data_IF_558089458786
#
_entry.id   IF_558089458786
#
_cell.length_a   1.000
_cell.length_b   1.000
_cell.length_c   1.000
_cell.angle_alpha   90.00
_cell.angle_beta   90.00
_cell.angle_gamma   90.00
#
_symmetry.space_group_name_H-M   'P 1'
#
loop_
_entity.id
_entity.type
_entity.pdbx_description
1 polymer ?
#
# COMPACT_ATOMS: atom_id res chain seq x y z
N UNK A 1 -2.80 20.10 15.30
CA UNK A 1 -1.59 20.31 14.11
C UNK A 1 -1.55 19.59 12.86
N UNK A 2 -1.07 20.67 12.51
CA UNK A 2 -0.52 21.27 10.79
C UNK A 2 0.58 19.96 10.59
N UNK A 3 0.02 19.21 9.49
CA UNK A 3 1.11 18.39 8.46
C UNK A 3 0.96 18.64 6.86
N UNK A 4 2.39 18.99 6.83
CA UNK A 4 2.88 19.42 5.49
C UNK A 4 4.08 18.52 4.92
N UNK A 5 3.53 17.85 3.36
CA UNK A 5 4.53 17.46 2.82
C UNK A 5 5.23 18.30 1.79
N UNK A 6 6.68 18.74 2.15
CA UNK A 6 7.94 19.45 1.41
C UNK A 6 8.62 18.21 0.50
N UNK A 7 9.09 19.86 -0.34
CA UNK A 7 10.18 19.08 -1.47
C UNK A 7 11.37 19.23 -1.16
N UNK A 8 12.34 18.49 -1.37
CA UNK A 8 13.95 18.42 -0.46
C UNK A 8 14.30 19.56 -1.47
N UNK A 9 15.28 20.50 -1.17
CA UNK A 9 16.49 20.98 -2.46
C UNK A 9 17.76 21.79 -2.00
N UNK A 10 18.29 21.63 -2.62
CA UNK A 10 19.79 22.03 -2.15
C UNK A 10 20.37 23.08 -1.72
N UNK A 11 21.18 23.52 -1.08
CA UNK A 11 21.28 25.19 -0.50
C UNK A 11 21.17 25.85 -1.40
N UNK A 12 21.44 25.70 -2.93
CA UNK A 12 21.48 26.41 -4.05
C UNK A 12 20.40 27.02 -4.36
N UNK A 13 18.75 26.15 -4.00
CA UNK A 13 17.53 26.33 -4.26
C UNK A 13 17.23 24.79 -5.51
N UNK A 14 18.37 24.24 -5.84
CA UNK A 14 18.28 23.63 -6.93
C UNK A 14 17.88 22.19 -6.54
N UNK A 15 16.44 21.34 -7.38
CA UNK A 15 16.22 19.86 -6.71
C UNK A 15 16.92 19.05 -6.11
N UNK A 16 17.00 18.36 -5.09
CA UNK A 16 17.56 17.82 -5.16
C UNK A 16 17.68 16.07 -5.61
N UNK A 17 18.08 15.18 -6.57
CA UNK A 17 17.91 14.12 -6.70
C UNK A 17 17.76 13.08 -6.32
N UNK A 18 17.86 12.62 -4.95
CA UNK A 18 17.13 11.76 -4.24
C UNK A 18 16.04 11.87 -3.29
N UNK A 19 15.07 12.92 -3.71
CA UNK A 19 14.03 13.48 -3.44
C UNK A 19 13.18 12.19 -4.28
N UNK A 20 12.57 11.33 -3.76
CA UNK A 20 11.35 10.44 -4.20
C UNK A 20 10.27 10.78 -4.31
N UNK A 21 9.42 12.15 -3.91
CA UNK A 21 8.42 12.99 -4.00
C UNK A 21 8.50 13.71 -5.42
N UNK A 22 9.70 14.25 -4.98
CA UNK A 22 9.86 15.40 -6.58
C UNK A 22 10.39 14.43 -7.87
N UNK A 23 11.03 13.19 -7.57
CA UNK A 23 10.73 12.16 -8.90
C UNK A 23 9.50 11.51 -9.56
N UNK A 24 8.40 11.08 -8.14
CA UNK A 24 7.21 10.96 -8.63
C UNK A 24 6.86 12.52 -9.40
N UNK A 25 6.80 13.67 -9.11
CA UNK A 25 6.26 14.79 -9.33
C UNK A 25 6.77 14.73 -10.95
N UNK A 26 8.35 14.69 -11.48
CA UNK A 26 8.69 14.42 -12.60
C UNK A 26 7.93 13.97 -13.90
N UNK A 27 7.88 12.12 -12.96
CA UNK A 27 6.84 11.41 -13.91
C UNK A 27 5.71 11.65 -14.02
N UNK A 28 5.09 11.88 -12.95
CA UNK A 28 3.56 12.52 -13.54
C UNK A 28 3.76 13.71 -14.76
N UNK A 29 4.43 14.55 -14.61
CA UNK A 29 4.63 16.10 -15.91
C UNK A 29 5.20 14.95 -17.01
N UNK A 30 5.68 14.18 -17.31
CA UNK A 30 5.76 13.13 -18.35
C UNK A 30 4.34 12.79 -18.54
N UNK A 31 3.61 11.98 -17.85
CA UNK A 31 2.36 10.89 -18.05
C UNK A 31 1.70 12.27 -18.96
N UNK A 32 1.45 13.61 -18.00
CA UNK A 32 0.65 14.92 -18.42
C UNK A 32 0.89 15.45 -19.89
N UNK A 33 2.55 14.65 -20.29
CA UNK A 33 2.90 15.82 -21.67
C UNK A 33 2.47 14.28 -22.88
N UNK A 34 2.48 12.93 -22.25
CA UNK A 34 1.57 12.51 -22.75
C UNK A 34 0.23 12.38 -23.23
N UNK A 35 -0.58 13.69 -22.47
CA UNK A 35 -1.79 13.39 -22.50
C UNK A 35 -2.49 12.35 -21.24
N UNK A 36 -1.86 11.56 -20.88
CA UNK A 36 -2.17 10.95 -19.90
C UNK A 36 -2.51 11.28 -18.05
N UNK A 37 -3.45 10.72 -17.48
CA UNK A 37 -3.39 10.95 -16.11
C UNK A 37 -3.75 9.57 -15.65
N UNK A 38 -2.80 9.61 -14.29
CA UNK A 38 -2.74 8.26 -13.85
C UNK A 38 -3.37 8.78 -12.19
N UNK A 39 -3.94 7.47 -11.67
CA UNK A 39 -5.02 7.71 -10.53
C UNK A 39 -4.52 6.23 -9.48
N UNK A 40 -4.11 6.82 -8.38
CA UNK A 40 -3.66 5.73 -7.48
C UNK A 40 -4.15 5.45 -6.55
N UNK A 41 -4.95 3.99 -6.29
CA UNK A 41 -5.04 3.58 -4.51
C UNK A 41 -4.18 2.28 -4.14
N UNK A 42 -4.29 2.66 -3.03
CA UNK A 42 -3.11 1.67 -1.90
C UNK A 42 -3.90 0.99 -0.57
N UNK A 43 -4.05 -0.31 -1.35
CA UNK A 43 -4.25 -1.07 -0.02
C UNK A 43 -2.89 -2.06 0.50
N UNK A 44 -2.99 -1.25 1.99
CA UNK A 44 -1.86 -1.47 2.85
C UNK A 44 -2.21 -2.00 4.11
N UNK A 45 -1.73 -3.76 4.38
CA UNK A 45 -1.84 -4.58 5.10
C UNK A 45 -0.71 -4.28 6.21
N UNK A 46 -1.09 -4.35 7.78
CA UNK A 46 -0.29 -4.38 8.97
C UNK A 46 -0.76 -5.18 10.19
N UNK A 47 0.27 -5.15 11.21
CA UNK A 47 -0.25 -6.08 11.90
C UNK A 47 0.19 -5.25 13.70
N UNK A 48 -0.80 -5.67 14.39
CA UNK A 48 -0.96 -4.87 15.81
C UNK A 48 -0.09 -6.40 16.38
N UNK A 49 0.95 -6.06 17.24
CA UNK A 49 1.02 -6.54 18.20
C UNK A 49 1.55 -5.70 19.42
N UNK A 50 0.97 -7.02 20.88
CA UNK A 50 0.80 -6.41 22.24
C UNK A 50 2.75 -5.62 21.91
N UNK A 51 2.56 -5.20 23.49
CA UNK A 51 3.81 -4.61 24.10
C UNK A 51 4.11 -4.72 25.10
N UNK A 52 5.15 -5.11 25.86
CA UNK A 52 5.61 -5.46 27.11
C UNK A 52 5.06 -4.59 28.40
N UNK A 53 5.47 -4.52 29.36
CA UNK A 53 5.16 -3.83 30.61
C UNK A 53 6.50 -2.39 30.46
N UNK A 54 7.32 -2.52 29.74
CA UNK A 54 7.52 -0.93 29.36
C UNK A 54 7.52 -0.68 28.20
N UNK A 55 6.21 -0.99 27.32
CA UNK A 55 6.15 -0.43 25.90
C UNK A 55 7.16 -0.93 24.57
N UNK A 56 8.42 -1.53 24.77
CA UNK A 56 8.58 -2.47 23.93
C UNK A 56 7.60 -3.43 23.06
N UNK A 57 7.93 -3.48 21.65
CA UNK A 57 7.57 -4.41 20.91
C UNK A 57 7.71 -5.63 21.30
N UNK A 58 6.60 -6.66 21.12
CA UNK A 58 6.38 -7.95 21.61
C UNK A 58 6.77 -8.58 20.01
N UNK A 59 6.57 -10.06 20.10
CA UNK A 59 6.32 -10.97 18.75
C UNK A 59 4.29 -11.70 19.20
N UNK A 60 3.87 -11.23 20.14
CA UNK A 60 2.56 -11.32 20.42
C UNK A 60 1.59 -10.76 19.49
N UNK A 61 0.44 -11.50 18.78
CA UNK A 61 -0.34 -10.79 18.20
C UNK A 61 -1.08 -10.03 18.75
N UNK A 62 -2.22 -8.99 18.71
CA UNK A 62 -3.09 -8.58 19.57
C UNK A 62 -4.45 -9.67 19.61
N UNK A 63 -4.32 -10.24 18.53
CA UNK A 63 -5.67 -11.40 18.45
C UNK A 63 -5.15 -12.32 17.71
N UNK A 64 -6.13 -13.73 17.59
CA UNK A 64 -5.60 -15.07 16.79
C UNK A 64 -7.21 -15.07 16.02
N UNK A 65 -8.14 -13.71 15.49
CA UNK A 65 -8.72 -14.20 14.61
C UNK A 65 -8.25 -13.82 12.99
N UNK A 66 -9.32 -14.51 12.27
CA UNK A 66 -8.68 -14.61 10.46
C UNK A 66 -9.39 -13.53 9.85
N UNK A 67 -9.33 -14.18 8.55
CA UNK A 67 -9.88 -13.05 7.66
C UNK A 67 -11.21 -13.16 7.23
N UNK A 68 -11.82 -11.64 7.78
CA UNK A 68 -13.19 -11.11 7.60
C UNK A 68 -13.91 -11.10 9.15
N UNK A 69 -12.86 -12.20 10.00
CA UNK A 69 -13.85 -12.33 11.80
C UNK A 69 -14.08 -11.10 12.21
N UNK A 70 -15.16 -11.43 13.07
CA UNK A 70 -15.57 -10.08 13.87
C UNK A 70 -15.68 -10.37 15.14
N UNK A 71 -15.85 -9.58 16.10
CA UNK A 71 -15.82 -9.56 17.38
C UNK A 71 -16.22 -10.69 18.64
N UNK A 72 -15.80 -11.64 18.98
CA UNK A 72 -15.03 -11.70 20.06
C UNK A 72 -13.80 -11.70 19.86
N UNK A 73 -13.17 -12.29 17.84
CA UNK A 73 -12.24 -12.92 17.38
C UNK A 73 -11.11 -11.61 17.16
N UNK A 74 -11.60 -11.31 16.46
CA UNK A 74 -11.20 -9.59 16.41
C UNK A 74 -11.58 -8.77 17.25
N UNK A 75 -10.60 -8.45 17.82
CA UNK A 75 -9.92 -7.64 19.14
C UNK A 75 -9.77 -6.22 18.56
N UNK A 76 -9.46 -5.98 17.00
CA UNK A 76 -8.75 -4.39 16.89
C UNK A 76 -9.91 -3.96 15.91
N UNK A 77 -11.09 -4.19 16.37
CA UNK A 77 -12.15 -3.47 15.37
C UNK A 77 -12.37 -1.82 15.87
N UNK A 78 -12.09 -1.93 17.05
CA UNK A 78 -12.13 -0.40 17.98
C UNK A 78 -10.88 0.26 17.56
N UNK A 79 -9.79 -0.55 17.62
CA UNK A 79 -8.71 0.19 16.91
C UNK A 79 -8.70 0.59 15.00
N UNK A 80 -9.09 0.12 14.32
CA UNK A 80 -9.10 0.16 13.09
C UNK A 80 -10.63 1.65 12.80
N UNK A 81 -11.34 1.36 13.84
CA UNK A 81 -12.01 2.38 13.95
C UNK A 81 -11.99 3.83 13.92
N UNK A 82 -10.73 3.92 14.74
CA UNK A 82 -10.04 5.04 15.62
C UNK A 82 -9.26 5.45 14.34
N UNK A 83 -8.60 4.72 14.02
CA UNK A 83 -7.89 4.65 12.24
C UNK A 83 -8.51 5.69 11.28
N UNK A 84 -9.89 4.98 11.29
CA UNK A 84 -11.01 5.67 10.05
C UNK A 84 -11.63 6.47 10.66
N UNK A 85 -11.86 7.61 11.40
CA UNK A 85 -11.94 8.38 11.85
C UNK A 85 -11.04 9.39 11.77
N UNK A 86 -9.87 9.22 12.58
CA UNK A 86 -8.66 10.14 12.51
C UNK A 86 -8.47 10.15 11.08
N UNK A 87 -8.30 9.48 9.78
CA UNK A 87 -8.05 9.38 8.65
C UNK A 87 -9.06 10.49 7.81
N UNK A 88 -10.51 10.24 8.22
CA UNK A 88 -11.54 11.34 7.84
C UNK A 88 -11.42 12.76 8.21
N UNK A 89 -11.13 12.69 9.48
CA UNK A 89 -10.50 14.30 10.18
C UNK A 89 -9.38 14.85 9.12
N UNK A 90 -8.37 14.28 8.85
CA UNK A 90 -7.13 14.49 8.03
C UNK A 90 -7.68 14.84 6.38
N UNK A 91 -9.00 14.44 6.01
CA UNK A 91 -9.12 14.51 4.72
C UNK A 91 -9.04 13.23 3.28
N UNK A 92 -8.55 12.44 4.20
CA UNK A 92 -8.65 10.68 3.22
C UNK A 92 -10.29 10.18 3.75
N UNK A 93 -10.81 9.77 2.33
CA UNK A 93 -11.64 8.80 2.75
C UNK A 93 -11.90 7.15 2.73
N UNK A 94 -11.87 6.89 3.97
CA UNK A 94 -11.56 5.33 4.09
C UNK A 94 -12.72 4.68 3.53
N UNK A 95 -12.31 3.72 3.08
CA UNK A 95 -13.58 2.74 2.04
C UNK A 95 -13.81 1.04 3.06
N UNK A 96 -12.87 0.93 3.41
CA UNK A 96 -12.99 -0.69 4.10
C UNK A 96 -11.94 -1.00 5.26
N UNK A 97 -12.13 -1.89 6.29
CA UNK A 97 -11.45 -2.09 7.01
C UNK A 97 -11.84 -3.06 7.70
N UNK A 98 -11.06 -4.43 7.81
CA UNK A 98 -11.31 -5.79 7.99
C UNK A 98 -10.47 -6.87 8.54
N UNK A 99 -9.87 -7.77 9.42
CA UNK A 99 -9.00 -8.73 9.80
C UNK A 99 -9.01 -9.20 8.74
N UNK A 100 -7.72 -9.07 8.62
CA UNK A 100 -7.11 -9.88 7.62
C UNK A 100 -6.66 -11.33 8.34
N UNK A 101 -5.95 -12.34 6.81
CA UNK A 101 -5.42 -13.60 7.21
C UNK A 101 -4.62 -13.91 8.68
N UNK A 102 -3.93 -12.86 8.72
CA UNK A 102 -2.85 -13.15 9.50
C UNK A 102 -3.07 -12.76 11.16
N UNK A 103 -2.51 -13.96 12.44
CA UNK A 103 -3.32 -13.15 13.39
C UNK A 103 -3.00 -12.25 14.12
N UNK A 104 -3.70 -10.93 14.38
CA UNK A 104 -3.69 -9.37 14.68
C UNK A 104 -2.76 -9.00 13.42
N UNK A 105 -3.35 -9.39 11.89
CA UNK A 105 -3.23 -8.51 10.93
C UNK A 105 -4.83 -7.84 10.58
N UNK A 106 -4.25 -6.79 9.92
CA UNK A 106 -5.35 -5.80 9.70
C UNK A 106 -5.47 -5.22 8.81
N UNK A 107 -6.49 -4.60 7.47
CA UNK A 107 -6.33 -3.72 6.81
C UNK A 107 -7.01 -2.34 6.88
N UNK A 108 -6.92 -1.62 6.42
CA UNK A 108 -7.78 -0.33 6.15
C UNK A 108 -7.50 0.53 4.80
N UNK A 109 -8.39 0.35 4.00
CA UNK A 109 -8.57 1.01 2.51
C UNK A 109 -9.08 2.30 2.33
N UNK A 110 -8.26 3.26 1.70
CA UNK A 110 -8.90 4.49 1.37
C UNK A 110 -9.42 4.51 -0.03
N UNK A 111 -10.06 6.09 -0.41
CA UNK A 111 -10.27 6.43 -1.63
C UNK A 111 -9.03 6.78 -2.43
N UNK A 112 -8.70 5.87 -3.42
CA UNK A 112 -8.04 6.53 -4.91
C UNK A 112 -7.70 8.23 -4.86
N UNK A 113 -6.55 8.38 -5.30
CA UNK A 113 -6.33 9.68 -5.73
C UNK A 113 -5.28 10.10 -6.88
N UNK A 114 -4.75 11.57 -7.22
CA UNK A 114 -3.83 11.55 -7.99
C UNK A 114 -2.72 10.72 -7.79
N UNK A 115 -1.83 10.32 -8.58
CA UNK A 115 -0.17 9.24 -8.09
C UNK A 115 0.53 10.02 -6.66
N UNK A 116 0.57 11.32 -6.61
CA UNK A 116 1.08 12.37 -5.86
C UNK A 116 0.48 12.25 -4.54
N UNK A 117 -0.54 12.34 -4.71
CA UNK A 117 -1.35 12.65 -3.57
C UNK A 117 -1.94 11.30 -2.62
N UNK A 118 -2.30 10.44 -3.41
CA UNK A 118 -1.95 9.41 -2.88
C UNK A 118 -0.55 8.70 -1.82
N UNK A 119 0.27 8.78 -2.89
CA UNK A 119 1.82 8.64 -1.89
C UNK A 119 1.61 9.45 -0.69
N UNK A 120 1.52 11.04 -0.66
CA UNK A 120 1.44 11.30 0.72
C UNK A 120 0.30 11.24 1.49
N UNK A 121 -1.08 10.18 1.19
CA UNK A 121 -1.89 9.93 1.83
C UNK A 121 -1.01 8.31 2.68
N UNK A 122 -0.94 7.52 1.97
CA UNK A 122 -0.19 6.58 2.45
C UNK A 122 1.01 6.76 3.63
N UNK A 123 1.75 7.78 3.16
CA UNK A 123 2.80 8.02 4.61
C UNK A 123 1.61 8.53 5.96
N UNK A 124 0.45 9.06 5.45
CA UNK A 124 -0.06 9.95 6.53
C UNK A 124 -0.73 8.95 7.19
N UNK A 125 -1.21 7.78 6.23
CA UNK A 125 -1.54 6.63 6.93
C UNK A 125 -1.04 5.71 7.61
N UNK A 126 0.25 5.27 7.43
CA UNK A 126 0.83 4.59 8.32
C UNK A 126 1.59 4.97 9.64
N UNK A 127 1.83 6.61 9.07
CA UNK A 127 1.89 7.71 10.74
C UNK A 127 0.85 7.84 11.77
N UNK A 128 -0.45 7.52 11.32
CA UNK A 128 -1.52 7.14 12.12
C UNK A 128 -2.04 5.99 12.75
N UNK A 129 -1.64 5.15 11.77
CA UNK A 129 -1.86 3.46 12.29
C UNK A 129 -0.54 3.55 13.40
N UNK A 130 0.28 4.06 13.61
CA UNK A 130 1.53 3.52 14.19
C UNK A 130 1.20 4.79 15.41
N UNK A 131 0.97 6.16 15.34
CA UNK A 131 0.28 6.72 16.49
C UNK A 131 -1.09 6.04 17.69
N UNK A 132 -2.06 5.60 16.53
CA UNK A 132 -3.01 4.89 16.98
C UNK A 132 -2.87 3.90 17.71
N UNK A 133 -2.29 3.07 17.33
CA UNK A 133 -1.86 1.63 18.09
C UNK A 133 -1.02 2.23 19.27
N UNK A 134 0.13 3.22 19.49
CA UNK A 134 0.53 2.98 20.16
C UNK A 134 0.23 3.88 21.57
N UNK A 135 -1.19 4.40 21.22
CA UNK A 135 -1.90 5.49 22.24
C UNK A 135 -2.81 4.21 22.83
N UNK A 136 -2.72 3.26 22.46
CA UNK A 136 -3.75 1.70 22.61
C UNK A 136 -2.87 0.72 23.30
N UNK A 137 -1.65 0.69 23.49
CA UNK A 137 -0.32 0.07 24.52
C UNK A 137 -0.16 -0.99 23.03
N UNK A 138 -0.69 -1.14 21.80
CA UNK A 138 0.23 -1.75 20.55
C UNK A 138 1.34 -1.12 19.67
N UNK A 139 2.15 -1.81 19.20
CA UNK A 139 3.30 -2.13 18.24
C UNK A 139 2.47 -2.12 16.73
N UNK A 140 2.39 -1.62 15.88
CA UNK A 140 1.99 -1.45 14.61
C UNK A 140 3.11 -1.78 13.68
N UNK A 141 3.10 -3.17 13.08
CA UNK A 141 4.28 -3.37 11.93
C UNK A 141 3.61 -3.45 10.43
N UNK A 142 4.66 -2.77 9.73
CA UNK A 142 3.81 -3.03 8.33
C UNK A 142 5.50 -3.48 7.64
N UNK A 143 6.02 -4.49 8.15
CA UNK A 143 7.17 -5.56 8.20
C UNK A 143 6.49 -6.71 6.89
N UNK A 144 7.12 -6.46 5.78
CA UNK A 144 6.73 -7.81 4.75
C UNK A 144 6.38 -8.69 5.60
N UNK A 145 7.18 -9.66 6.35
CA UNK A 145 7.09 -11.10 6.93
C UNK A 145 7.10 -10.71 8.05
N UNK A 146 6.44 -10.36 9.44
CA UNK A 146 6.77 -10.37 10.91
C UNK A 146 6.67 -11.82 11.19
N UNK A 147 5.97 -12.29 10.92
CA UNK A 147 6.04 -13.83 11.17
C UNK A 147 6.01 -14.99 10.47
N UNK A 148 6.60 -16.11 10.58
CA UNK A 148 7.32 -17.01 9.53
C UNK A 148 6.08 -17.38 9.14
N UNK A 149 5.15 -18.48 9.95
CA UNK A 149 3.75 -19.27 9.85
C UNK A 149 2.78 -18.09 9.72
N UNK A 150 2.15 -17.12 9.50
CA UNK A 150 1.38 -15.92 9.13
C UNK A 150 1.39 -15.96 7.98
N UNK A 151 0.72 -14.89 7.36
CA UNK A 151 0.65 -14.47 6.19
C UNK A 151 1.39 -13.16 6.15
N UNK A 152 1.54 -12.65 4.94
CA UNK A 152 2.81 -11.18 5.13
C UNK A 152 1.84 -10.14 4.84
N UNK A 153 2.44 -9.24 4.99
CA UNK A 153 1.93 -8.34 5.17
C UNK A 153 1.88 -7.30 3.49
N UNK A 154 0.99 -7.35 2.54
CA UNK A 154 1.03 -6.90 1.43
C UNK A 154 0.96 -5.57 1.46
N UNK A 155 1.27 -4.41 -0.26
CA UNK A 155 0.58 -3.50 -0.72
C UNK A 155 0.44 -3.28 -1.59
N UNK A 156 -0.39 -3.48 -2.05
CA UNK A 156 -1.24 -3.46 -3.78
C UNK A 156 -1.21 -2.07 -3.88
N UNK A 157 -0.79 -1.77 -5.17
CA UNK A 157 -0.96 -0.79 -5.91
C UNK A 157 -1.87 -0.87 -6.66
N UNK A 158 -3.14 -0.13 -7.12
CA UNK A 158 -4.39 -0.40 -7.94
C UNK A 158 -4.10 1.11 -9.19
N UNK A 159 -4.11 0.75 -10.06
CA UNK A 159 -3.30 2.16 -10.84
C UNK A 159 -4.53 1.87 -12.14
N UNK A 160 -5.08 3.28 -12.23
CA UNK A 160 -5.85 3.50 -13.62
C UNK A 160 -5.41 4.88 -14.21
N UNK A 161 -4.83 4.44 -15.73
CA UNK A 161 -4.68 5.21 -16.61
C UNK A 161 -5.35 5.86 -17.14
N UNK A 162 -5.73 7.56 -17.47
CA UNK A 162 -6.59 7.86 -18.20
C UNK A 162 -6.46 8.64 -19.19
N UNK A 163 -6.97 8.71 -20.47
CA UNK A 163 -6.77 9.62 -21.56
C UNK A 163 -7.84 10.08 -22.46
N UNK A 164 -8.27 11.20 -22.34
CA UNK A 164 -9.40 11.73 -22.95
C UNK A 164 -11.03 11.91 -21.87
N UNK A 165 -10.53 11.36 -20.39
CA UNK A 165 -11.16 11.09 -19.42
C UNK A 165 -11.53 9.64 -19.57
N UNK A 166 -10.98 9.18 -20.37
CA UNK A 166 -11.26 7.44 -20.69
C UNK A 166 -10.39 6.37 -19.74
N UNK A 167 -10.71 5.50 -19.01
CA UNK A 167 -10.17 4.64 -18.14
C UNK A 167 -9.42 3.47 -19.49
N UNK A 168 -7.88 3.59 -19.30
CA UNK A 168 -7.80 2.36 -20.72
C UNK A 168 -7.48 1.05 -20.32
N UNK A 169 -7.88 0.55 -19.16
CA UNK A 169 -8.16 -0.57 -18.60
C UNK A 169 -9.50 -0.94 -18.88
N UNK A 170 -10.70 0.11 -19.04
CA UNK A 170 -12.10 -0.68 -19.39
C UNK A 170 -12.36 -1.56 -20.33
N UNK A 171 -12.68 -2.68 -20.27
CA UNK A 171 -13.20 -3.51 -20.81
C UNK A 171 -11.90 -4.33 -21.73
N UNK A 172 -12.04 -5.23 -22.79
CA UNK A 172 -10.74 -6.43 -23.26
C UNK A 172 -9.91 -5.50 -23.34
N UNK A 173 -8.16 -5.92 -23.00
CA UNK A 173 -7.06 -5.29 -23.40
C UNK A 173 -6.26 -5.87 -24.30
N UNK A 174 -6.45 -5.78 -25.30
CA UNK A 174 -5.54 -5.95 -26.61
C UNK A 174 -3.61 -5.86 -26.16
N UNK A 175 -3.17 -6.88 -26.39
CA UNK A 175 -1.84 -6.70 -26.07
C UNK A 175 -1.43 -5.71 -27.05
N UNK A 176 -1.42 -4.75 -28.30
CA UNK A 176 -1.02 -3.70 -28.56
C UNK A 176 -2.00 -2.45 -28.00
N UNK A 177 -3.02 -2.39 -27.43
CA UNK A 177 -3.29 -1.03 -26.50
C UNK A 177 -2.32 -0.45 -25.93
N UNK A 178 -2.25 1.12 -25.68
CA UNK A 178 -1.94 1.66 -24.41
C UNK A 178 -1.87 0.67 -23.14
N UNK A 179 -2.94 0.33 -22.73
CA UNK A 179 -3.24 -0.72 -21.57
C UNK A 179 -2.01 -2.00 -21.20
N UNK A 180 -2.24 -2.57 -22.72
CA UNK A 180 -0.97 -3.57 -22.97
C UNK A 180 0.12 -3.38 -22.81
N UNK A 181 0.40 -2.14 -23.51
CA UNK A 181 1.86 -1.92 -23.54
C UNK A 181 2.24 -1.30 -21.86
N UNK A 182 1.54 -0.76 -21.19
CA UNK A 182 1.64 -0.41 -19.53
C UNK A 182 2.06 -1.40 -19.20
N UNK A 183 1.24 -2.84 -18.72
CA UNK A 183 1.05 -3.65 -18.39
C UNK A 183 2.97 -4.47 -18.85
N UNK A 184 2.58 -4.33 -19.97
CA UNK A 184 3.95 -5.26 -20.49
C UNK A 184 5.52 -4.47 -20.06
N UNK A 185 5.31 -3.07 -19.61
CA UNK A 185 6.49 -2.10 -19.01
C UNK A 185 6.89 -2.74 -17.73
N UNK A 186 5.38 -2.99 -17.42
CA UNK A 186 5.63 -3.55 -15.16
C UNK A 186 6.99 -4.73 -15.48
N UNK A 187 5.75 -5.48 -16.68
CA UNK A 187 6.27 -7.13 -16.64
C UNK A 187 7.75 -7.09 -16.78
N UNK A 188 8.24 -6.28 -18.11
CA UNK A 188 9.41 -6.05 -17.96
C UNK A 188 10.81 -5.47 -17.25
N UNK A 189 10.22 -4.63 -16.84
CA UNK A 189 10.97 -3.92 -15.71
C UNK A 189 10.71 -4.98 -14.38
N UNK A 190 9.91 -5.76 -13.75
CA UNK A 190 9.97 -6.07 -12.57
C UNK A 190 10.79 -6.28 -11.51
N UNK A 191 12.17 -7.08 -12.30
CA UNK A 191 13.32 -7.51 -11.18
C UNK A 191 13.78 -5.91 -10.97
N UNK A 192 13.82 -4.79 -11.63
CA UNK A 192 14.00 -3.60 -11.28
C UNK A 192 13.63 -2.81 -10.10
N UNK A 193 12.36 -2.71 -10.78
CA UNK A 193 11.23 -2.30 -9.83
C UNK A 193 11.02 -3.53 -8.10
N UNK A 194 11.19 -4.66 -8.07
CA UNK A 194 11.38 -5.00 -6.62
C UNK A 194 12.65 -4.76 -5.75
N UNK A 195 13.69 -3.78 -6.56
CA UNK A 195 14.34 -3.79 -5.67
C UNK A 195 14.31 -2.11 -5.04
N UNK A 196 13.46 -1.38 -5.34
CA UNK A 196 12.33 -0.22 -4.63
C UNK A 196 11.65 -0.73 -3.98
N UNK A 197 10.43 -1.44 -4.58
CA UNK A 197 8.95 -1.86 -3.81
C UNK A 197 9.27 -3.46 -2.69
N UNK A 198 10.70 -3.80 -2.64
CA UNK A 198 11.22 -4.69 -1.91
C UNK A 198 12.20 -4.63 -0.83
N UNK A 199 12.79 -3.66 -0.35
CA UNK A 199 14.21 -2.79 -0.34
C UNK A 199 14.74 -3.52 1.11
N UNK A 200 14.03 -4.82 1.73
CA UNK A 200 14.73 -4.96 2.92
C UNK A 200 14.71 -6.46 2.43
N UNK A 201 15.82 -7.84 3.25
CA UNK A 201 15.72 -9.20 3.22
C UNK A 201 14.73 -9.77 3.57
N UNK A 202 13.63 -8.47 4.60
CA UNK A 202 12.23 -9.77 5.12
C UNK A 202 11.36 -9.87 3.84
N UNK A 203 11.52 -8.49 2.93
CA UNK A 203 10.18 -8.42 1.60
C UNK A 203 10.57 -9.91 1.07
N UNK A 204 11.96 -10.48 0.77
CA UNK A 204 11.76 -11.93 0.04
C UNK A 204 11.28 -13.12 0.31
N UNK A 205 11.14 -12.89 1.53
CA UNK A 205 10.67 -14.05 2.83
C UNK A 205 9.40 -14.51 2.64
N UNK A 206 8.57 -12.98 1.97
CA UNK A 206 7.15 -13.10 1.81
C UNK A 206 6.63 -13.40 0.13
N UNK A 207 8.10 -13.40 -0.56
CA UNK A 207 7.40 -14.31 -2.03
C UNK A 207 7.17 -15.41 -1.87
N UNK A 208 6.11 -15.65 -2.75
CA UNK A 208 5.34 -17.26 -2.58
C UNK A 208 4.64 -18.31 -1.63
N UNK A 209 4.62 -17.20 -0.80
CA UNK A 209 3.62 -17.53 0.73
C UNK A 209 2.42 -16.81 0.49
N UNK A 210 1.43 -17.86 1.15
CA UNK A 210 0.16 -17.07 0.97
C UNK A 210 -0.33 -17.15 -0.45
N UNK A 211 -1.05 -15.82 -0.48
CA UNK A 211 -1.58 -15.35 -1.73
C UNK A 211 -0.46 -14.15 -2.87
N UNK A 212 0.74 -14.13 -1.95
CA UNK A 212 1.95 -13.33 -2.61
C UNK A 212 2.74 -13.75 -3.66
N UNK A 213 2.77 -12.46 -4.74
CA UNK A 213 3.20 -13.11 -5.82
C UNK A 213 4.25 -14.02 -6.19
N UNK A 214 4.61 -14.85 -6.94
CA UNK A 214 5.78 -15.57 -7.04
C UNK A 214 6.30 -15.69 -8.61
N UNK A 215 5.81 -15.11 -9.74
CA UNK A 215 5.94 -15.36 -11.11
C UNK A 215 5.39 -13.69 -11.77
N UNK A 216 6.56 -13.66 -12.53
CA UNK A 216 6.20 -12.20 -13.14
C UNK A 216 5.53 -12.32 -14.22
N UNK A 217 4.15 -12.45 -14.31
CA UNK A 217 3.47 -11.81 -14.94
C UNK A 217 2.04 -11.55 -15.20
N UNK A 218 1.11 -11.64 -15.14
CA UNK A 218 -0.43 -11.05 -15.44
C UNK A 218 -1.37 -11.96 -15.33
N UNK A 219 -2.40 -12.01 -14.98
CA UNK A 219 -3.83 -12.45 -14.59
C UNK A 219 -5.07 -11.80 -14.55
N UNK A 220 -6.41 -12.21 -15.08
CA UNK A 220 -7.93 -11.42 -14.67
C UNK A 220 -8.34 -12.25 -13.25
N UNK A 221 -7.77 -13.32 -13.02
CA UNK A 221 -8.28 -13.89 -11.63
C UNK A 221 -7.53 -14.65 -10.68
N UNK A 222 -5.94 -14.15 -11.05
CA UNK A 222 -5.12 -15.53 -10.21
C UNK A 222 -4.30 -14.10 -9.35
N UNK A 223 -4.70 -14.62 -8.06
CA UNK A 223 -3.96 -13.39 -7.48
C UNK A 223 -2.71 -13.71 -7.14
N UNK A 224 -1.93 -14.52 -7.37
CA UNK A 224 -0.60 -15.28 -7.42
C UNK A 224 0.20 -14.72 -8.38
N UNK A 225 -0.16 -13.93 -9.32
CA UNK A 225 0.49 -12.91 -10.73
C UNK A 225 0.96 -11.31 -10.26
N UNK A 226 1.81 -11.42 -10.54
CA UNK A 226 2.56 -9.93 -10.03
C UNK A 226 1.52 -8.60 -10.28
N UNK A 227 0.65 -8.74 -11.61
CA UNK A 227 -0.25 -7.82 -11.85
C UNK A 227 -1.62 -8.54 -12.55
N UNK A 228 -2.41 -7.83 -11.62
CA UNK A 228 -3.56 -8.65 -11.77
C UNK A 228 -5.20 -7.05 -12.17
N UNK A 229 -6.31 -7.82 -13.44
CA UNK A 229 -6.84 -7.12 -13.98
C UNK A 229 -8.15 -7.39 -12.98
N UNK A 230 -8.18 -6.35 -12.26
CA UNK A 230 -10.07 -7.08 -12.14
C UNK A 230 -10.72 -6.78 -13.09
N UNK A 231 -11.73 -7.89 -12.99
CA UNK A 231 -13.04 -7.86 -14.34
C UNK A 231 -13.85 -6.60 -13.67
#
# INVERSE_FOLDING_TARGET
VMRMYCDITLPNGRPFAGNSRGYLQSVVKRAKAMGLRCDVGCECEFYLFQTDEHGNPTRIPMDHGGYFDIAPLDKAENIRREICFAMEDMGLRPQHSHHESGFGQNEVDFMYSTALKSADNLNTFKSTVKAIADRNGLFASFMPKPMQDQAGSGMHVNVSIHRDGKNLFQGDIAPDSEAGHFIAGILAHARELTCFCNPIPNSYTRFGSCEAPKYVSWSRQNRSQLVRLPS
#
